data_IF_628766496762
#
_entry.id   IF_628766496762
#
_cell.length_a   1.000
_cell.length_b   1.000
_cell.length_c   1.000
_cell.angle_alpha   90.00
_cell.angle_beta   90.00
_cell.angle_gamma   90.00
#
_symmetry.space_group_name_H-M   'P 1'
#
loop_
_entity.id
_entity.type
_entity.pdbx_description
1 polymer ?
#
# COMPACT_ATOMS: atom_id res chain seq x y z
N UNK A 1 -7.50 -3.93 -9.64
CA UNK A 1 -6.81 -4.13 -10.51
C UNK A 1 -5.80 -4.73 -10.09
N UNK A 2 -4.49 -3.95 -8.91
CA UNK A 2 -3.49 -4.60 -8.91
C UNK A 2 -3.20 -5.79 -7.83
N UNK A 3 -4.50 -5.98 -7.32
CA UNK A 3 -5.00 -6.98 -6.11
C UNK A 3 -5.05 -8.62 -7.65
N UNK A 4 -5.60 -8.28 -8.38
CA UNK A 4 -5.91 -9.16 -9.21
C UNK A 4 -4.44 -9.72 -10.07
N UNK A 5 -3.86 -8.69 -10.43
CA UNK A 5 -2.41 -8.64 -11.25
C UNK A 5 -1.38 -9.48 -10.19
N UNK A 6 -1.33 -9.22 -9.27
CA UNK A 6 -1.27 -10.25 -8.09
C UNK A 6 -1.49 -11.28 -7.57
N UNK A 7 -2.49 -11.74 -8.33
CA UNK A 7 -3.15 -12.74 -7.89
C UNK A 7 -2.75 -14.30 -8.71
N UNK A 8 -3.04 -15.87 -7.36
CA UNK A 8 -2.52 -16.68 -8.55
C UNK A 8 -3.66 -16.82 -9.93
N UNK A 9 -4.61 -16.39 -9.92
CA UNK A 9 -5.51 -16.50 -11.02
C UNK A 9 -5.30 -15.29 -11.93
N UNK A 10 -4.49 -14.91 -12.05
CA UNK A 10 -3.88 -13.40 -12.88
C UNK A 10 -4.15 -14.05 -14.57
N UNK A 11 -3.59 -15.20 -14.99
CA UNK A 11 -4.32 -15.71 -16.22
C UNK A 11 -5.59 -15.77 -16.95
N UNK A 12 -6.51 -16.22 -16.16
CA UNK A 12 -8.01 -16.28 -16.07
C UNK A 12 -8.61 -14.59 -16.22
N UNK A 13 -7.97 -13.79 -15.32
CA UNK A 13 -8.10 -12.88 -15.32
C UNK A 13 -8.00 -11.23 -15.83
N UNK A 14 -7.40 -12.03 -17.73
CA UNK A 14 -6.35 -10.84 -18.28
C UNK A 14 -7.39 -10.29 -18.72
N UNK A 15 -8.35 -10.43 -19.06
CA UNK A 15 -9.32 -9.41 -19.79
C UNK A 15 -10.02 -8.24 -18.69
N UNK A 16 -10.54 -8.75 -17.70
CA UNK A 16 -10.51 -8.08 -16.49
C UNK A 16 -9.77 -6.97 -16.32
N UNK A 17 -8.44 -7.88 -16.02
CA UNK A 17 -7.13 -6.55 -16.15
C UNK A 17 -6.70 -5.57 -17.03
N UNK A 18 -6.72 -5.92 -18.38
CA UNK A 18 -6.70 -5.10 -19.20
C UNK A 18 -7.83 -3.24 -19.25
N UNK A 19 -9.59 -4.43 -18.95
CA UNK A 19 -10.47 -3.58 -19.32
C UNK A 19 -10.02 -2.63 -17.48
N UNK A 20 -9.81 -2.90 -16.76
CA UNK A 20 -9.65 -1.85 -15.30
C UNK A 20 -8.55 -0.84 -15.67
N UNK A 21 -7.20 -1.71 -16.33
CA UNK A 21 -5.89 -0.61 -16.54
C UNK A 21 -6.74 0.50 -17.37
N UNK A 22 -7.40 0.49 -18.66
CA UNK A 22 -8.07 1.01 -19.55
C UNK A 22 -8.59 2.16 -18.59
N UNK A 23 -10.15 1.79 -18.04
CA UNK A 23 -10.39 2.67 -16.90
C UNK A 23 -9.73 3.41 -16.37
N UNK A 24 -8.87 3.09 -15.38
CA UNK A 24 -7.80 3.77 -14.63
C UNK A 24 -6.77 4.88 -15.34
N UNK A 25 -6.59 4.28 -16.86
CA UNK A 25 -6.27 6.07 -17.41
C UNK A 25 -6.89 6.55 -17.93
N UNK A 26 -8.50 6.44 -18.37
CA UNK A 26 -9.25 7.62 -18.43
C UNK A 26 -9.60 8.39 -17.04
N UNK A 27 -9.49 8.11 -15.98
CA UNK A 27 -9.85 8.29 -14.60
C UNK A 27 -8.92 9.54 -14.27
N UNK A 28 -7.27 8.44 -14.80
CA UNK A 28 -6.05 9.53 -14.65
C UNK A 28 -6.19 10.47 -15.19
N UNK A 29 -6.49 10.74 -16.92
CA UNK A 29 -6.78 11.53 -17.79
C UNK A 29 -7.51 13.12 -17.04
N UNK A 30 -8.82 12.24 -16.95
CA UNK A 30 -9.64 13.22 -16.11
C UNK A 30 -9.35 14.04 -14.61
N UNK A 31 -8.52 13.67 -13.77
CA UNK A 31 -7.61 13.97 -12.53
C UNK A 31 -6.74 14.76 -13.48
N UNK A 32 -5.88 14.48 -14.16
CA UNK A 32 -4.83 15.27 -14.57
C UNK A 32 -5.26 16.56 -15.24
N UNK A 33 -6.28 16.55 -15.71
CA UNK A 33 -7.12 17.65 -16.71
C UNK A 33 -7.63 18.55 -15.66
N UNK A 34 -7.98 18.34 -14.20
CA UNK A 34 -8.81 18.90 -13.80
C UNK A 34 -7.81 19.60 -12.83
N UNK A 35 -7.06 18.52 -12.24
CA UNK A 35 -5.92 19.09 -10.93
C UNK A 35 -5.07 19.68 -11.49
N UNK A 36 -3.65 18.98 -12.43
CA UNK A 36 -2.44 19.64 -12.68
C UNK A 36 -1.94 20.46 -12.65
N UNK A 37 -3.07 21.57 -13.12
CA UNK A 37 -2.81 22.80 -13.13
C UNK A 37 -3.37 23.43 -12.44
N UNK A 38 -4.27 23.12 -11.61
CA UNK A 38 -5.03 23.59 -10.67
C UNK A 38 -5.14 22.73 -9.33
N UNK A 39 -3.88 22.79 -8.53
CA UNK A 39 -3.84 22.34 -7.60
C UNK A 39 -4.91 22.56 -6.17
N UNK A 40 -5.87 21.53 -5.32
CA UNK A 40 -6.38 21.84 -4.24
C UNK A 40 -5.66 22.46 -3.29
N UNK A 41 -6.28 23.31 -2.51
CA UNK A 41 -5.97 23.98 -1.07
C UNK A 41 -4.67 23.60 -0.76
N UNK A 42 -4.63 22.08 -0.08
CA UNK A 42 -4.01 21.38 0.76
C UNK A 42 -2.37 21.55 -0.33
N UNK A 43 -2.49 21.04 -1.50
CA UNK A 43 -1.66 20.92 -2.34
C UNK A 43 -0.92 21.87 -2.85
N UNK A 44 -1.34 23.68 -2.90
CA UNK A 44 -1.18 24.53 -3.78
C UNK A 44 0.07 25.02 -3.64
N UNK A 45 0.94 24.65 -2.50
CA UNK A 45 2.43 24.74 -2.42
C UNK A 45 3.15 23.92 -2.81
N UNK A 46 2.84 22.55 -3.22
CA UNK A 46 3.94 21.48 -3.04
C UNK A 46 4.34 21.74 -4.72
N UNK A 47 5.92 22.11 -4.73
CA UNK A 47 6.54 21.78 -5.62
C UNK A 47 6.94 20.76 -6.31
N UNK A 48 6.09 19.65 -6.35
CA UNK A 48 6.44 18.29 -7.05
C UNK A 48 4.91 18.19 -7.22
N UNK A 49 3.87 18.71 -7.16
CA UNK A 49 1.87 18.61 -7.54
C UNK A 49 2.46 17.46 -8.82
N UNK A 50 3.04 18.55 -9.77
CA UNK A 50 2.20 18.27 -11.59
C UNK A 50 3.53 16.74 -11.41
N UNK A 51 5.03 16.67 -10.94
CA UNK A 51 5.18 15.77 -11.06
C UNK A 51 4.74 13.81 -10.96
N UNK A 52 3.58 14.59 -9.79
CA UNK A 52 3.09 13.13 -9.33
C UNK A 52 2.08 12.59 -10.50
N UNK A 53 1.92 13.29 -11.01
CA UNK A 53 0.34 13.12 -12.38
C UNK A 53 1.64 12.43 -13.44
N UNK A 54 2.67 13.22 -13.54
CA UNK A 54 3.92 12.33 -14.30
C UNK A 54 4.24 10.96 -14.22
N UNK A 55 4.46 10.99 -13.12
CA UNK A 55 4.90 9.68 -12.72
C UNK A 55 3.61 8.35 -12.23
N UNK A 56 2.55 8.76 -11.94
CA UNK A 56 1.28 7.93 -12.00
C UNK A 56 1.06 7.26 -13.31
N UNK A 57 1.23 8.24 -14.35
CA UNK A 57 0.68 8.02 -15.90
C UNK A 57 2.19 7.19 -16.35
N UNK A 58 3.29 7.73 -16.16
CA UNK A 58 4.60 6.58 -16.25
C UNK A 58 4.48 5.33 -15.85
N UNK A 59 4.29 5.23 -14.52
CA UNK A 59 3.90 4.20 -14.02
C UNK A 59 2.86 3.28 -14.51
N UNK A 60 1.65 3.95 -14.97
CA UNK A 60 0.07 3.21 -15.72
C UNK A 60 0.94 2.73 -17.00
N UNK A 61 1.65 3.40 -17.70
CA UNK A 61 2.35 2.64 -19.02
C UNK A 61 3.19 1.66 -18.58
N UNK A 62 4.16 1.78 -17.79
CA UNK A 62 5.14 0.58 -17.06
C UNK A 62 3.99 -0.84 -17.20
N UNK A 63 3.19 -0.36 -16.14
CA UNK A 63 1.95 -1.73 -15.35
C UNK A 63 1.28 -2.37 -17.12
N UNK A 64 0.70 -1.50 -18.12
CA UNK A 64 0.04 -1.95 -19.08
C UNK A 64 0.78 -2.74 -19.67
N UNK A 65 1.89 -2.27 -20.34
CA UNK A 65 2.95 -2.69 -21.07
C UNK A 65 3.49 -4.22 -20.71
N UNK A 66 3.30 -4.44 -19.54
CA UNK A 66 3.89 -5.50 -18.70
C UNK A 66 2.55 -6.28 -18.72
N UNK A 67 1.41 -5.88 -18.47
CA UNK A 67 0.08 -7.06 -18.59
C UNK A 67 0.05 -7.20 -19.84
N UNK A 68 0.28 -6.58 -20.88
CA UNK A 68 -0.27 -6.98 -22.33
C UNK A 68 0.41 -8.17 -23.00
N UNK A 69 1.50 -7.98 -21.92
CA UNK A 69 2.87 -8.77 -22.46
C UNK A 69 2.53 -10.54 -21.50
N UNK A 70 1.88 -10.93 -20.62
CA UNK A 70 1.52 -11.33 -19.40
C UNK A 70 2.81 -11.87 -18.49
N UNK A 71 3.36 -10.50 -18.54
CA UNK A 71 4.45 -10.48 -17.49
C UNK A 71 4.03 -10.17 -16.21
N UNK A 72 2.95 -10.58 -15.93
CA UNK A 72 2.32 -10.02 -14.31
C UNK A 72 2.91 -10.09 -13.20
N UNK A 73 4.20 -10.99 -13.21
CA UNK A 73 4.98 -10.90 -12.05
C UNK A 73 5.88 -9.44 -12.30
N UNK A 74 6.14 -9.23 -13.26
CA UNK A 74 6.85 -7.53 -13.39
C UNK A 74 5.85 -6.41 -13.13
N UNK A 75 4.74 -6.76 -13.60
CA UNK A 75 3.52 -5.85 -13.87
C UNK A 75 3.10 -5.67 -12.36
N UNK A 76 3.18 -6.80 -11.42
CA UNK A 76 2.78 -6.77 -9.72
C UNK A 76 4.08 -5.66 -9.34
N UNK A 77 5.33 -5.93 -9.18
CA UNK A 77 6.41 -5.07 -8.84
C UNK A 77 5.80 -3.69 -8.87
N UNK A 78 6.06 -2.90 -10.45
CA UNK A 78 5.30 -1.89 -10.76
C UNK A 78 4.05 -1.38 -10.24
N UNK A 79 2.98 -2.06 -9.82
CA UNK A 79 1.46 -1.81 -8.94
C UNK A 79 1.64 -0.88 -7.72
N UNK A 80 3.21 -1.37 -7.17
CA UNK A 80 2.92 -0.94 -5.42
C UNK A 80 3.49 1.02 -5.73
N UNK A 81 4.36 0.96 -7.27
CA UNK A 81 4.46 2.53 -7.25
C UNK A 81 3.44 3.35 -7.00
N UNK A 82 2.21 3.01 -7.68
CA UNK A 82 1.01 4.03 -7.64
C UNK A 82 0.85 4.49 -6.17
N UNK A 83 0.57 3.31 -5.34
CA UNK A 83 0.40 3.71 -3.87
C UNK A 83 1.25 4.21 -3.18
N UNK A 84 2.62 4.36 -3.59
CA UNK A 84 3.85 5.22 -3.01
C UNK A 84 3.75 6.32 -3.87
N UNK A 85 3.58 6.33 -4.89
CA UNK A 85 3.22 8.18 -5.04
C UNK A 85 2.45 8.80 -4.53
N UNK A 86 0.99 8.04 -4.34
CA UNK A 86 0.00 8.68 -3.43
C UNK A 86 0.37 9.22 -2.05
N UNK A 87 0.81 7.91 -1.55
CA UNK A 87 1.63 8.24 -0.03
C UNK A 87 2.48 9.43 -0.07
N UNK A 88 3.67 9.63 -0.80
CA UNK A 88 4.45 10.77 -0.95
C UNK A 88 3.47 11.67 -1.28
N UNK A 89 2.92 11.79 -1.85
CA UNK A 89 1.80 13.33 -2.03
C UNK A 89 1.25 13.74 -1.09
N UNK A 90 0.20 12.55 0.05
CA UNK A 90 -0.11 13.25 1.44
C UNK A 90 0.62 13.39 2.07
N UNK A 91 2.24 12.61 2.09
CA UNK A 91 3.39 12.90 3.23
C UNK A 91 3.82 14.36 2.93
N UNK A 92 3.74 14.50 1.87
CA UNK A 92 4.57 16.11 1.83
C UNK A 92 3.59 17.06 1.89
N UNK A 93 2.05 17.06 1.74
CA UNK A 93 1.13 18.02 2.35
C UNK A 93 0.71 17.95 3.54
N UNK A 94 0.98 16.97 4.40
CA UNK A 94 0.54 16.62 5.64
C UNK A 94 -0.90 16.19 6.09
N UNK A 95 -1.52 15.26 4.55
CA UNK A 95 -2.68 15.13 4.31
C UNK A 95 -2.88 13.68 4.40
N UNK A 96 -2.08 12.61 5.11
CA UNK A 96 -1.80 11.35 5.11
C UNK A 96 -3.08 11.06 5.91
N UNK A 97 -3.85 10.04 5.59
CA UNK A 97 -4.83 9.49 6.04
C UNK A 97 -5.24 7.95 6.93
N UNK A 98 -5.80 7.47 7.35
CA UNK A 98 -6.09 6.42 7.79
C UNK A 98 -5.68 5.23 7.05
N UNK A 99 -6.20 5.17 5.64
CA UNK A 99 -5.97 4.28 4.59
C UNK A 99 -4.59 4.45 4.56
N UNK A 100 -3.76 5.41 4.01
CA UNK A 100 -2.67 5.49 3.94
C UNK A 100 -1.75 5.15 4.90
N UNK A 101 -1.77 5.20 5.89
CA UNK A 101 -1.55 4.66 6.94
C UNK A 101 -1.60 2.84 7.26
N UNK A 102 -2.47 2.54 6.96
CA UNK A 102 -2.99 0.76 6.93
C UNK A 102 -2.30 0.43 5.79
N UNK A 103 -2.49 1.19 4.68
CA UNK A 103 -1.53 0.97 3.56
C UNK A 103 -0.13 0.71 3.88
N UNK A 104 0.62 1.91 4.45
CA UNK A 104 2.15 1.94 4.47
C UNK A 104 2.22 0.28 5.84
N UNK A 105 1.31 -0.01 6.45
CA UNK A 105 1.37 -1.18 7.57
C UNK A 105 2.01 -2.34 6.96
N UNK A 106 1.18 -2.82 5.92
CA UNK A 106 0.85 -3.86 5.22
C UNK A 106 1.95 -3.56 4.18
N UNK A 107 2.40 -2.90 3.67
CA UNK A 107 3.74 -2.77 2.53
C UNK A 107 5.13 -3.27 3.75
N UNK A 108 4.95 -2.40 4.86
CA UNK A 108 6.17 -2.40 5.44
C UNK A 108 6.11 -3.96 6.75
N UNK A 109 5.25 -4.23 6.75
CA UNK A 109 5.19 -5.69 7.22
C UNK A 109 5.59 -7.01 6.20
N UNK A 110 5.08 -6.76 5.05
CA UNK A 110 5.27 -7.36 4.27
C UNK A 110 7.21 -7.66 3.85
N UNK A 111 8.00 -6.56 3.58
CA UNK A 111 8.58 -6.02 3.15
C UNK A 111 9.86 -6.67 4.38
N UNK A 112 9.88 -6.48 5.56
CA UNK A 112 10.64 -7.10 6.25
C UNK A 112 10.36 -8.58 6.77
N UNK A 113 9.10 -8.74 6.57
CA UNK A 113 8.92 -10.69 6.50
C UNK A 113 9.74 -11.25 5.47
N UNK A 114 9.57 -10.56 3.86
CA UNK A 114 10.60 -10.61 2.44
C UNK A 114 12.14 -10.94 2.76
N UNK A 115 12.31 -9.69 3.64
CA UNK A 115 13.77 -9.35 4.01
C UNK A 115 14.18 -10.71 5.53
N UNK A 116 13.88 -10.69 5.79
CA UNK A 116 14.13 -11.45 7.07
C UNK A 116 14.18 -12.98 6.21
N UNK A 117 13.23 -13.34 5.73
CA UNK A 117 13.13 -14.96 5.13
C UNK A 117 14.35 -14.98 4.39
N UNK A 118 15.32 -13.77 3.45
CA UNK A 118 16.07 -13.92 2.67
C UNK A 118 17.30 -14.15 3.89
N UNK A 119 17.34 -13.95 4.78
CA UNK A 119 18.59 -13.76 6.22
C UNK A 119 18.87 -12.28 6.12
N UNK A 120 18.74 -11.06 5.77
CA UNK A 120 19.52 -10.13 5.78
C UNK A 120 18.73 -9.34 7.45
N UNK A 121 20.03 -9.83 8.33
CA UNK A 121 19.49 -9.28 9.73
C UNK A 121 19.05 -8.13 10.04
N UNK A 122 20.31 -6.67 9.03
CA UNK A 122 20.46 -5.57 9.22
C UNK A 122 19.27 -4.81 8.69
N UNK A 123 18.76 -5.24 7.37
CA UNK A 123 17.59 -4.40 7.24
C UNK A 123 16.08 -5.06 8.04
N UNK A 124 16.29 -6.17 8.46
CA UNK A 124 15.00 -6.76 8.89
C UNK A 124 15.34 -5.48 10.29
N UNK A 125 16.45 -5.47 11.12
CA UNK A 125 15.99 -4.38 12.32
C UNK A 125 15.83 -3.03 11.82
N UNK A 126 16.88 -2.51 10.62
CA UNK A 126 15.83 -1.01 10.67
C UNK A 126 14.57 -1.21 10.00
N UNK A 127 13.90 -2.24 9.72
CA UNK A 127 12.41 -2.28 8.77
C UNK A 127 12.00 -2.43 10.44
N UNK A 128 12.20 -3.19 11.36
CA UNK A 128 11.53 -3.36 12.74
C UNK A 128 10.81 -1.55 13.01
N UNK A 129 11.66 -1.00 13.59
CA UNK A 129 11.59 0.04 13.64
C UNK A 129 10.97 1.31 13.43
N UNK A 130 10.40 0.93 11.63
CA UNK A 130 9.57 1.44 10.88
C UNK A 130 8.28 1.23 11.15
N UNK A 131 7.94 -0.44 11.06
CA UNK A 131 6.70 -1.25 11.40
C UNK A 131 6.26 -0.67 12.79
N UNK A 132 7.02 -0.31 14.01
CA UNK A 132 6.50 0.01 15.56
C UNK A 132 6.10 1.59 15.18
N UNK A 133 7.15 2.65 14.08
CA UNK A 133 6.33 3.83 14.39
C UNK A 133 5.30 4.28 13.28
N UNK A 134 4.89 3.27 12.04
CA UNK A 134 3.30 3.58 11.70
C UNK A 134 2.58 2.50 12.19
N UNK A 135 2.87 1.44 13.19
CA UNK A 135 1.38 1.09 14.11
C UNK A 135 1.20 1.93 15.24
N UNK A 136 2.39 2.67 15.50
CA UNK A 136 2.00 3.93 17.16
C UNK A 136 0.95 4.81 15.68
N UNK A 137 1.39 5.72 14.69
CA UNK A 137 0.85 6.13 14.02
C UNK A 137 -0.86 5.73 13.42
N UNK A 138 -0.59 4.62 13.04
CA UNK A 138 -1.83 3.97 12.89
C UNK A 138 -3.07 3.79 13.84
N UNK A 139 -2.43 3.65 15.35
CA UNK A 139 -2.80 3.69 16.41
C UNK A 139 -3.73 4.65 16.78
N UNK A 140 -2.86 5.69 17.07
CA UNK A 140 -3.02 7.02 17.26
C UNK A 140 -4.22 7.73 16.38
N UNK A 141 -4.36 7.50 15.36
CA UNK A 141 -5.61 8.06 14.27
C UNK A 141 -6.37 7.29 14.54
N UNK A 142 -6.67 5.59 14.32
CA UNK A 142 -7.86 4.98 13.94
C UNK A 142 -8.43 6.03 15.58
N UNK A 143 -7.60 5.77 16.55
CA UNK A 143 -8.53 6.32 17.90
C UNK A 143 -8.67 7.03 18.22
N UNK A 144 -8.29 8.37 17.25
CA UNK A 144 -8.64 10.01 17.19
C UNK A 144 -9.68 9.76 16.21
N UNK A 145 -10.18 9.39 15.39
CA UNK A 145 -11.33 8.98 14.39
C UNK A 145 -12.55 9.35 14.37
N UNK A 146 -12.85 8.81 15.90
CA UNK A 146 -14.05 8.69 16.62
C UNK A 146 -15.28 7.66 15.85
N UNK A 147 -14.35 6.71 14.70
CA UNK A 147 -15.30 5.97 14.26
C UNK A 147 -14.71 4.43 15.21
N UNK A 148 -16.26 4.18 15.45
CA UNK A 148 -16.14 2.89 16.35
C UNK A 148 -15.89 1.79 15.71
N UNK A 149 -16.65 1.70 14.59
CA UNK A 149 -16.52 0.63 13.98
C UNK A 149 -15.02 0.52 13.17
N UNK A 150 -14.46 1.01 12.79
CA UNK A 150 -12.58 1.34 12.51
C UNK A 150 -12.23 1.06 13.74
N UNK A 151 -12.37 1.51 14.78
CA UNK A 151 -11.23 0.95 16.24
C UNK A 151 -11.98 -0.65 16.01
N UNK A 152 -12.69 -0.70 16.31
CA UNK A 152 -13.28 -2.33 16.38
C UNK A 152 -12.44 -3.26 15.52
N UNK A 153 -12.74 -2.79 14.11
CA UNK A 153 -11.68 -3.79 13.08
C UNK A 153 -10.41 -3.88 13.21
N UNK A 154 -9.62 -2.27 14.19
CA UNK A 154 -8.61 -2.40 14.40
C UNK A 154 -7.51 -2.88 14.78
N UNK A 155 -8.42 -3.53 16.58
CA UNK A 155 -8.15 -4.57 17.06
C UNK A 155 -7.39 -5.75 16.88
N UNK A 156 -7.72 -6.59 16.24
CA UNK A 156 -7.20 -7.65 15.47
C UNK A 156 -5.42 -7.22 14.61
N UNK A 157 -6.02 -6.09 14.13
CA UNK A 157 -4.85 -5.83 13.28
C UNK A 157 -3.62 -5.96 13.91
N UNK A 158 -4.20 -4.80 15.38
CA UNK A 158 -2.92 -4.54 16.48
C UNK A 158 -2.60 -5.40 16.49
N UNK A 159 -3.41 -6.40 17.02
CA UNK A 159 -2.50 -7.93 17.71
C UNK A 159 -1.82 -8.45 17.36
N UNK A 160 -2.25 -9.10 15.88
CA UNK A 160 -1.18 -10.16 14.88
C UNK A 160 0.26 -9.00 14.40
N UNK A 161 -0.06 -7.75 14.50
CA UNK A 161 0.66 -7.15 14.31
C UNK A 161 1.80 -7.25 15.25
N UNK A 162 1.36 -7.21 16.43
CA UNK A 162 2.57 -7.00 17.44
C UNK A 162 3.00 -8.28 18.10
N UNK A 163 2.30 -9.60 17.70
CA UNK A 163 2.86 -11.08 17.61
C UNK A 163 3.59 -11.26 16.77
N UNK A 164 3.50 -10.38 15.28
CA UNK A 164 3.70 -10.64 14.44
C UNK A 164 5.43 -9.66 14.80
N UNK A 165 5.68 -8.78 15.08
CA UNK A 165 6.75 -7.98 16.17
C UNK A 165 8.01 -8.63 16.57
N UNK A 166 6.93 -9.55 17.36
CA UNK A 166 7.81 -10.06 18.67
C UNK A 166 8.51 -11.63 18.08
N UNK A 167 7.90 -12.05 16.96
CA UNK A 167 8.58 -13.38 16.28
C UNK A 167 9.28 -12.85 15.43
N UNK A 168 9.33 -11.62 15.04
CA UNK A 168 10.53 -11.02 13.82
C UNK A 168 11.90 -11.16 14.88
N UNK A 169 11.72 -10.05 15.75
CA UNK A 169 12.65 -9.99 16.85
C UNK A 169 13.27 -11.10 17.54
N UNK A 170 12.75 -11.93 17.42
CA UNK A 170 12.84 -13.67 17.96
C UNK A 170 13.80 -14.47 17.19
N UNK A 171 13.89 -13.73 15.78
CA UNK A 171 14.25 -14.32 14.62
C UNK A 171 13.33 -15.99 14.26
N UNK A 172 12.15 -15.99 14.37
CA UNK A 172 11.70 -16.85 13.85
C UNK A 172 10.77 -16.56 13.01
N UNK A 173 11.49 -16.11 11.26
CA UNK A 173 10.81 -15.77 10.44
C UNK A 173 9.73 -17.03 9.74
N UNK A 174 9.20 -17.96 10.52
CA UNK A 174 8.54 -19.23 9.64
C UNK A 174 6.86 -18.66 10.67
N UNK A 175 7.22 -18.13 12.22
CA UNK A 175 5.97 -18.05 12.55
C UNK A 175 5.63 -16.41 12.18
N UNK A 176 6.53 -15.47 11.66
CA UNK A 176 6.58 -14.43 11.20
C UNK A 176 5.49 -14.16 9.64
N UNK A 177 6.06 -15.17 9.03
CA UNK A 177 5.24 -15.54 7.80
C UNK A 177 3.67 -15.81 7.92
N UNK A 178 3.79 -16.90 9.21
CA UNK A 178 2.29 -17.18 9.07
C UNK A 178 1.42 -16.00 9.89
N UNK A 179 2.02 -15.28 10.88
CA UNK A 179 1.42 -14.33 11.61
C UNK A 179 0.43 -12.99 10.21
N UNK A 180 1.94 -12.93 9.59
CA UNK A 180 1.57 -11.83 8.28
C UNK A 180 0.39 -12.52 7.08
N UNK A 181 0.26 -13.67 7.16
CA UNK A 181 -0.94 -14.54 6.14
C UNK A 181 -2.34 -14.36 7.18
N UNK A 182 -2.42 -14.25 8.66
CA UNK A 182 -3.48 -14.22 9.20
C UNK A 182 -3.88 -12.86 9.54
N UNK A 183 -2.94 -12.08 9.16
CA UNK A 183 -3.28 -10.52 9.60
C UNK A 183 -3.74 -10.08 7.90
N UNK A 184 -4.19 -10.68 6.73
CA UNK A 184 -4.15 -10.27 5.73
C UNK A 184 -5.92 -10.22 5.78
N UNK A 185 -6.75 -11.29 6.12
CA UNK A 185 -8.20 -10.99 5.71
C UNK A 185 -8.72 -9.91 6.82
N UNK A 186 -8.10 -9.77 7.63
CA UNK A 186 -8.60 -8.64 8.99
C UNK A 186 -8.07 -7.28 8.11
N UNK A 187 -6.98 -7.06 7.56
CA UNK A 187 -6.13 -5.58 6.92
C UNK A 187 -7.13 -5.45 5.57
N UNK A 188 -7.58 -6.59 4.97
CA UNK A 188 -8.57 -6.51 4.04
C UNK A 188 -9.73 -5.72 4.70
N UNK A 189 -10.56 -6.03 5.72
CA UNK A 189 -12.08 -5.70 6.15
C UNK A 189 -11.69 -4.28 6.37
N UNK A 190 -10.52 -4.12 7.12
CA UNK A 190 -10.78 -2.58 7.64
C UNK A 190 -9.61 -1.63 6.66
N UNK A 191 -9.45 -1.62 5.62
CA UNK A 191 -8.53 -1.33 4.82
C UNK A 191 -9.86 -0.67 3.52
N UNK A 192 -10.98 -1.81 2.96
CA UNK A 192 -12.12 -1.39 2.83
C UNK A 192 -13.14 -0.44 3.54
N UNK A 193 -13.11 -0.74 4.90
CA UNK A 193 -13.71 0.63 5.77
C UNK A 193 -12.77 1.65 5.96
N UNK A 194 -12.07 2.07 5.39
CA UNK A 194 -11.10 3.44 5.61
C UNK A 194 -11.15 4.25 4.26
N UNK A 195 -11.33 3.71 3.30
CA UNK A 195 -11.73 4.34 1.88
C UNK A 195 -12.92 4.86 1.78
#
# INVERSE_FOLDING_TARGET
TCGMIKSPEVSTKSEAISKNLDEISKELDALTQKYKANPPAEYKNDTLWISYFDDLADNLIVVKNFSDKKEYRVAGKNCSVYCQTILRMHKNNGTVDITDMLFSLNMQLKLTTDISNAGNTTGTKDNIDLVKKILEHATKKVKNSGDTNLQTLFVPIEKTTQDWLTAIESGDAKTAKTLYAAFMPDFQKIFMASM
#
